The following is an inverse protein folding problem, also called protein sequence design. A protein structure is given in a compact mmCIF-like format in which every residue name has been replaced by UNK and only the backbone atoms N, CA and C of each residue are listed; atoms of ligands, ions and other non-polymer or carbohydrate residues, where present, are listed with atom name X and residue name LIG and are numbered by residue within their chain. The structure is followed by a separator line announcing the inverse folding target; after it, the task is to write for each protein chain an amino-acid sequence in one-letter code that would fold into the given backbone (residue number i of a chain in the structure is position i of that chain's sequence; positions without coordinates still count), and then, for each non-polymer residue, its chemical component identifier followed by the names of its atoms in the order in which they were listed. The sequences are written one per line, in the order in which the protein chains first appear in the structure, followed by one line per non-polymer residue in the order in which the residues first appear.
data_IF_288759009321
#
_entry.id   IF_288759009321
#
_cell.length_a   1.000
_cell.length_b   1.000
_cell.length_c   1.000
_cell.angle_alpha   90.00
_cell.angle_beta   90.00
_cell.angle_gamma   90.00
#
_symmetry.space_group_name_H-M   'P 1'
#
loop_
_entity.id
_entity.type
_entity.pdbx_description
1 polymer ?
#
# COMPACT_ATOMS: atom_id res chain seq x y z
N UNK A 1 53.31 -54.08 -30.43
CA UNK A 1 52.26 -52.60 -30.47
C UNK A 1 52.92 -51.91 -29.54
N UNK A 2 52.32 -50.60 -30.06
CA UNK A 2 53.19 -49.45 -29.22
C UNK A 2 52.52 -48.94 -28.04
N UNK A 3 52.96 -49.42 -26.62
CA UNK A 3 52.79 -48.73 -25.48
C UNK A 3 52.46 -47.15 -25.17
N UNK A 4 53.45 -46.75 -26.26
CA UNK A 4 53.19 -44.67 -26.30
C UNK A 4 52.06 -45.13 -26.57
N UNK A 5 51.53 -45.16 -27.78
CA UNK A 5 50.54 -44.80 -28.18
C UNK A 5 48.70 -44.77 -27.65
N UNK A 6 49.13 -45.40 -26.57
CA UNK A 6 47.59 -45.71 -25.41
C UNK A 6 47.87 -45.02 -24.84
N UNK A 7 49.07 -44.75 -24.14
CA UNK A 7 49.37 -43.56 -22.77
C UNK A 7 49.12 -42.29 -22.96
N UNK A 8 49.50 -41.82 -24.29
CA UNK A 8 49.35 -40.22 -24.67
C UNK A 8 47.91 -39.76 -24.46
N UNK A 9 46.85 -40.55 -25.19
CA UNK A 9 45.93 -40.13 -25.00
C UNK A 9 44.76 -40.12 -23.16
N UNK A 10 45.34 -41.02 -23.05
CA UNK A 10 44.76 -41.54 -21.58
C UNK A 10 45.34 -40.42 -20.49
N UNK A 11 46.56 -39.90 -20.83
CA UNK A 11 47.27 -38.83 -19.76
C UNK A 11 46.52 -37.60 -20.55
N UNK A 12 46.75 -37.05 -21.33
CA UNK A 12 45.46 -35.72 -22.49
C UNK A 12 44.27 -35.93 -21.73
N UNK A 13 43.48 -36.78 -22.00
CA UNK A 13 42.02 -37.01 -21.48
C UNK A 13 42.15 -37.06 -19.80
N UNK A 14 43.06 -37.38 -19.03
CA UNK A 14 43.18 -36.83 -17.40
C UNK A 14 43.36 -35.95 -17.02
N UNK A 15 44.42 -35.07 -18.27
CA UNK A 15 44.77 -34.06 -17.55
C UNK A 15 43.23 -32.82 -18.44
N UNK A 16 42.95 -32.90 -19.38
CA UNK A 16 41.53 -32.34 -19.58
C UNK A 16 40.41 -32.46 -18.51
N UNK A 17 40.22 -33.61 -18.42
CA UNK A 17 39.04 -34.12 -17.37
C UNK A 17 39.85 -33.52 -15.84
N UNK A 18 40.70 -33.01 -15.29
CA UNK A 18 40.69 -32.17 -14.23
C UNK A 18 40.86 -30.93 -14.61
N UNK A 19 41.12 -30.17 -15.94
CA UNK A 19 41.19 -29.06 -16.06
C UNK A 19 39.74 -28.39 -16.16
N UNK A 20 38.93 -29.24 -17.14
CA UNK A 20 37.34 -29.48 -17.04
C UNK A 20 36.85 -29.29 -15.40
N UNK A 21 37.20 -29.51 -14.49
CA UNK A 21 36.82 -29.99 -13.46
C UNK A 21 36.81 -28.06 -12.27
N UNK A 22 38.34 -28.45 -12.69
CA UNK A 22 38.65 -26.82 -12.02
C UNK A 22 38.09 -25.58 -12.47
N UNK A 23 37.86 -25.41 -14.24
CA UNK A 23 37.08 -24.30 -14.47
C UNK A 23 36.31 -24.41 -13.98
N UNK A 24 35.31 -25.42 -14.29
CA UNK A 24 33.82 -25.73 -14.33
C UNK A 24 33.70 -24.82 -12.57
N UNK A 25 34.84 -25.28 -11.59
CA UNK A 25 34.17 -25.12 -9.86
C UNK A 25 34.34 -24.13 -9.85
N UNK A 26 35.78 -22.68 -10.78
CA UNK A 26 35.80 -21.49 -10.68
C UNK A 26 34.58 -20.37 -11.21
N UNK A 27 34.01 -21.19 -11.90
CA UNK A 27 32.74 -20.70 -13.08
C UNK A 27 31.76 -21.02 -11.85
N UNK A 28 31.04 -21.98 -10.73
CA UNK A 28 30.06 -22.13 -9.74
C UNK A 28 30.12 -21.44 -8.93
N UNK A 29 31.49 -20.56 -8.77
CA UNK A 29 31.53 -19.56 -7.42
C UNK A 29 31.03 -18.13 -7.63
N UNK A 30 30.36 -17.58 -8.66
CA UNK A 30 29.97 -16.11 -9.37
C UNK A 30 28.77 -15.92 -8.51
N UNK A 31 27.19 -16.72 -8.44
CA UNK A 31 26.14 -16.16 -8.20
C UNK A 31 25.83 -15.98 -6.67
N UNK A 32 26.31 -16.70 -5.80
CA UNK A 32 25.78 -16.04 -4.16
C UNK A 32 25.73 -14.79 -3.86
N UNK A 33 26.39 -13.44 -4.40
CA UNK A 33 26.24 -12.64 -4.44
C UNK A 33 24.71 -11.87 -4.94
N UNK A 34 23.96 -12.79 -5.46
CA UNK A 34 22.03 -12.29 -5.99
C UNK A 34 22.11 -13.08 -4.86
N UNK A 35 21.97 -14.55 -4.38
CA UNK A 35 21.14 -14.70 -3.58
C UNK A 35 21.20 -13.91 -2.06
N UNK A 36 22.22 -13.88 -1.76
CA UNK A 36 22.67 -12.98 -0.78
C UNK A 36 21.78 -11.71 -0.57
N UNK A 37 21.66 -11.13 -1.76
CA UNK A 37 20.99 -9.66 -1.51
C UNK A 37 19.79 -10.18 -1.69
N UNK A 38 19.30 -10.90 -2.23
CA UNK A 38 17.89 -11.64 -2.02
C UNK A 38 17.45 -11.75 -1.01
N UNK A 39 18.34 -12.31 -0.26
CA UNK A 39 18.15 -13.11 1.16
C UNK A 39 18.28 -11.61 1.99
N UNK A 40 18.79 -10.94 1.80
CA UNK A 40 19.11 -9.34 2.79
C UNK A 40 17.53 -8.94 2.41
N UNK A 41 16.93 -8.90 1.22
CA UNK A 41 15.33 -7.90 1.23
C UNK A 41 14.45 -8.75 1.20
N UNK A 42 14.81 -10.21 1.82
CA UNK A 42 13.65 -10.83 2.47
C UNK A 42 13.45 -10.90 3.46
N UNK A 43 14.47 -10.78 4.39
CA UNK A 43 14.55 -10.44 5.70
C UNK A 43 14.25 -9.44 6.18
N UNK A 44 14.76 -8.27 5.48
CA UNK A 44 14.32 -6.88 5.36
C UNK A 44 12.62 -6.38 5.71
N UNK A 45 12.03 -7.20 4.55
CA UNK A 45 10.35 -7.45 4.22
C UNK A 45 10.29 -8.36 5.73
N UNK A 46 10.74 -9.30 5.96
CA UNK A 46 10.00 -9.92 7.56
C UNK A 46 9.85 -9.22 8.49
N UNK A 47 11.01 -7.95 8.81
CA UNK A 47 11.69 -7.14 9.85
C UNK A 47 10.45 -6.16 9.64
N UNK A 48 10.19 -5.37 8.54
CA UNK A 48 9.35 -4.44 8.61
C UNK A 48 7.83 -5.22 8.90
N UNK A 49 7.25 -6.24 8.29
CA UNK A 49 6.17 -6.74 8.58
C UNK A 49 5.90 -7.24 10.02
N UNK A 50 6.84 -7.44 11.23
CA UNK A 50 6.72 -7.64 12.01
C UNK A 50 6.96 -6.48 12.70
N UNK A 51 7.56 -5.14 12.44
CA UNK A 51 6.99 -4.29 12.96
C UNK A 51 5.93 -3.79 12.95
N UNK A 52 5.42 -3.15 11.70
CA UNK A 52 3.89 -3.10 11.41
C UNK A 52 3.19 -4.51 12.16
N UNK A 53 3.09 -5.51 11.93
CA UNK A 53 2.49 -6.11 13.44
C UNK A 53 2.63 -5.69 14.78
N UNK A 54 3.46 -5.39 15.24
CA UNK A 54 3.73 -5.37 16.57
C UNK A 54 3.37 -3.72 16.91
N UNK A 55 3.36 -2.69 15.95
CA UNK A 55 1.92 -1.65 15.82
C UNK A 55 1.12 -1.60 15.67
N UNK A 56 0.70 -2.72 15.14
CA UNK A 56 -0.80 -3.16 15.11
C UNK A 56 -1.58 -3.64 16.67
N UNK A 57 -0.50 -4.41 17.30
CA UNK A 57 -0.85 -5.36 18.82
C UNK A 57 -0.68 -3.64 19.93
N UNK A 58 0.02 -2.92 19.58
CA UNK A 58 0.22 -2.02 20.67
C UNK A 58 -0.66 -0.62 20.11
N UNK A 59 -1.31 -0.92 19.43
CA UNK A 59 -2.36 0.07 19.21
C UNK A 59 -3.51 -0.61 19.20
N UNK A 60 -4.10 -1.59 19.37
CA UNK A 60 -5.19 -2.31 19.53
C UNK A 60 -5.24 -2.14 21.60
N UNK A 61 -3.92 -2.97 22.09
CA UNK A 61 -4.22 -2.25 23.31
C UNK A 61 -4.09 -1.15 24.08
N UNK A 62 -3.85 -0.02 23.34
CA UNK A 62 -3.90 1.63 23.64
C UNK A 62 -5.16 1.48 23.27
N UNK A 63 -6.33 1.27 22.26
CA UNK A 63 -7.70 1.37 22.11
C UNK A 63 -8.43 0.40 22.89
N UNK A 64 -8.00 -0.74 23.13
CA UNK A 64 -8.52 -1.43 24.41
C UNK A 64 -8.62 -0.98 25.90
N UNK A 65 -7.61 0.24 25.75
CA UNK A 65 -7.10 1.18 27.52
C UNK A 65 -8.42 2.21 27.39
N UNK A 66 -8.41 2.93 26.03
CA UNK A 66 -9.28 3.79 25.89
C UNK A 66 -10.60 4.03 26.11
N UNK A 67 -11.12 2.70 25.90
CA UNK A 67 -12.49 2.66 25.49
C UNK A 67 -13.37 2.51 26.99
N UNK A 68 -12.27 2.41 27.90
CA UNK A 68 -13.30 2.64 29.83
C UNK A 68 -13.47 3.75 29.79
N UNK A 69 -13.25 5.10 29.09
CA UNK A 69 -13.20 6.73 29.77
C UNK A 69 -14.57 7.33 28.74
N UNK A 70 -15.19 6.72 27.50
CA UNK A 70 -15.81 7.45 26.68
C UNK A 70 -17.56 7.21 26.68
N UNK A 71 -17.93 6.24 28.36
CA UNK A 71 -19.44 5.93 28.61
C UNK A 71 -20.26 6.89 29.37
N UNK A 72 -19.54 8.08 29.81
CA UNK A 72 -20.75 8.49 30.46
C UNK A 72 -20.88 9.79 30.02
N UNK A 73 -22.19 10.37 29.77
CA UNK A 73 -22.99 11.14 29.56
C UNK A 73 -23.63 11.38 27.83
N UNK A 74 -24.51 10.56 27.58
CA UNK A 74 -25.27 10.86 26.22
C UNK A 74 -26.89 9.93 26.85
N UNK A 75 -27.22 10.57 27.80
CA UNK A 75 -28.88 10.65 27.68
C UNK A 75 -29.11 11.74 26.77
N UNK A 76 -29.89 12.05 26.13
CA UNK A 76 -31.79 11.84 25.67
C UNK A 76 -32.30 12.18 24.62
N UNK A 77 -32.94 11.32 24.22
CA UNK A 77 -34.28 11.31 22.99
C UNK A 77 -33.44 10.83 21.45
N UNK A 78 -34.01 9.95 21.08
CA UNK A 78 -34.79 9.77 19.71
C UNK A 78 -34.50 8.90 18.69
N UNK A 79 -34.85 7.71 19.00
CA UNK A 79 -35.21 6.20 17.34
C UNK A 79 -34.50 5.85 17.12
N UNK A 80 -34.77 4.22 17.21
CA UNK A 80 -33.77 3.44 16.56
C UNK A 80 -34.15 2.93 15.37
N UNK A 81 -33.10 2.71 14.67
CA UNK A 81 -33.33 1.60 13.96
C UNK A 81 -31.90 0.51 13.47
N UNK A 82 -32.43 -0.22 13.80
CA UNK A 82 -31.47 -1.85 13.40
C UNK A 82 -30.78 -1.64 12.33
N UNK A 83 -29.91 -1.36 11.71
CA UNK A 83 -29.08 -2.29 10.42
C UNK A 83 -28.25 -3.02 10.76
N UNK A 84 -27.57 -4.11 10.82
CA UNK A 84 -26.22 -4.24 10.77
C UNK A 84 -25.26 -3.87 9.93
N UNK A 85 -24.71 -3.50 10.32
CA UNK A 85 -23.52 -2.70 9.42
C UNK A 85 -22.06 -2.95 10.23
N UNK A 86 -21.30 -3.46 9.47
CA UNK A 86 -19.67 -3.88 9.81
C UNK A 86 -18.74 -1.99 10.59
N UNK A 87 -18.40 -2.08 11.65
CA UNK A 87 -18.22 -0.74 12.66
C UNK A 87 -18.09 0.33 11.56
N UNK A 88 -18.85 1.06 11.44
CA UNK A 88 -19.12 2.12 10.60
C UNK A 88 -18.20 3.50 11.49
N UNK A 89 -16.95 3.79 11.64
CA UNK A 89 -16.65 5.23 12.41
C UNK A 89 -17.61 5.88 11.72
N UNK A 90 -18.07 6.56 12.86
CA UNK A 90 -18.97 7.50 12.68
C UNK A 90 -18.47 9.09 12.31
N UNK A 91 -18.78 9.46 11.15
CA UNK A 91 -18.52 10.93 10.47
C UNK A 91 -18.64 12.00 11.57
N UNK A 92 -17.26 12.65 11.98
CA UNK A 92 -17.08 13.54 13.00
C UNK A 92 -16.90 14.74 12.26
N UNK A 93 -18.12 15.54 11.84
CA UNK A 93 -17.80 17.16 10.90
C UNK A 93 -17.30 17.84 11.93
N UNK A 94 -17.41 17.80 13.33
CA UNK A 94 -16.58 18.99 13.91
C UNK A 94 -15.31 18.52 14.52
N UNK A 95 -14.48 17.52 14.38
CA UNK A 95 -13.20 16.72 13.89
C UNK A 95 -12.89 17.76 12.59
N UNK A 96 -13.48 17.21 11.45
CA UNK A 96 -13.09 17.68 10.37
C UNK A 96 -12.88 19.16 10.10
N UNK A 97 -14.19 19.47 10.01
CA UNK A 97 -14.26 21.34 10.29
C UNK A 97 -13.40 22.14 11.22
N UNK A 98 -12.82 21.28 12.71
CA UNK A 98 -11.31 22.10 13.28
C UNK A 98 -10.10 22.00 12.33
N UNK A 99 -10.39 20.91 12.06
CA UNK A 99 -8.85 20.86 10.95
C UNK A 99 -8.59 21.52 9.48
N UNK A 100 -9.85 21.27 8.89
CA UNK A 100 -9.58 21.88 7.62
C UNK A 100 -10.37 23.45 7.55
N UNK A 101 -10.90 24.10 8.77
CA UNK A 101 -11.34 25.33 8.97
C UNK A 101 -12.61 25.18 8.08
N UNK A 102 -12.99 24.17 7.68
CA UNK A 102 -14.64 24.51 6.50
C UNK A 102 -15.36 23.19 6.90
N UNK A 103 -16.76 23.24 6.74
CA UNK A 103 -17.86 22.15 6.99
C UNK A 103 -17.63 21.28 5.50
N UNK A 104 -17.05 20.06 5.87
CA UNK A 104 -16.94 18.84 5.14
C UNK A 104 -17.98 17.96 4.89
N UNK A 105 -18.90 17.36 3.96
CA UNK A 105 -19.88 16.87 4.25
C UNK A 105 -19.37 15.31 4.05
N UNK A 106 -19.98 14.18 5.23
CA UNK A 106 -19.58 13.10 4.88
C UNK A 106 -19.71 12.14 3.65
N UNK A 107 -18.72 11.62 3.26
CA UNK A 107 -18.22 11.23 1.54
C UNK A 107 -18.19 12.04 0.72
N UNK A 108 -18.07 13.29 1.13
CA UNK A 108 -17.20 14.77 -0.40
C UNK A 108 -15.65 14.27 -0.54
N UNK A 109 -15.60 13.59 -1.81
CA UNK A 109 -14.83 13.14 -2.47
C UNK A 109 -13.42 13.86 -2.54
N UNK A 110 -13.98 15.54 -2.86
CA UNK A 110 -12.93 16.45 -2.96
C UNK A 110 -12.03 16.68 -1.26
N UNK A 111 -12.75 15.98 -0.92
CA UNK A 111 -11.10 16.59 0.24
C UNK A 111 -9.94 15.63 0.12
N UNK A 112 -9.65 14.78 -0.72
CA UNK A 112 -8.96 14.08 -1.25
C UNK A 112 -8.17 14.72 -2.45
N UNK A 113 -7.31 14.98 -2.43
CA UNK A 113 -6.27 15.79 -2.87
C UNK A 113 -6.19 15.57 -4.86
N UNK A 114 -6.23 16.57 -5.47
CA UNK A 114 -6.37 15.96 -7.10
C UNK A 114 -7.83 15.57 -7.67
N UNK A 115 -8.85 14.96 -6.59
CA UNK A 115 -10.50 15.06 -6.89
C UNK A 115 -11.00 16.59 -6.62
N UNK A 116 -11.32 17.08 -8.12
CA UNK A 116 -12.35 18.29 -7.83
C UNK A 116 -13.80 18.11 -8.01
N UNK A 117 -14.48 19.38 -8.51
CA UNK A 117 -15.35 18.44 -8.73
C UNK A 117 -16.28 17.93 -10.11
N UNK A 118 -15.56 18.28 -10.99
CA UNK A 118 -15.72 17.29 -12.05
C UNK A 118 -14.88 15.43 -12.34
N UNK A 119 -14.39 15.47 -11.42
CA UNK A 119 -13.36 14.28 -11.24
C UNK A 119 -14.67 13.16 -10.31
N UNK A 120 -14.95 14.05 -8.76
CA UNK A 120 -15.76 13.62 -7.81
C UNK A 120 -17.14 13.03 -9.07
N UNK A 121 -17.77 14.06 -9.22
CA UNK A 121 -19.06 13.92 -10.81
C UNK A 121 -18.44 12.61 -11.39
N UNK A 122 -17.71 12.40 -12.02
CA UNK A 122 -16.95 11.18 -12.65
C UNK A 122 -16.98 9.88 -11.82
N UNK A 123 -16.25 9.83 -11.08
CA UNK A 123 -16.44 8.63 -9.66
C UNK A 123 -17.28 8.17 -9.48
N UNK A 124 -18.73 9.43 -8.94
CA UNK A 124 -20.01 9.31 -8.65
C UNK A 124 -20.91 8.57 -9.58
N UNK A 125 -20.54 9.01 -10.99
CA UNK A 125 -21.17 8.50 -12.43
C UNK A 125 -21.05 7.26 -12.58
N UNK A 126 -19.32 6.24 -12.14
CA UNK A 126 -18.86 5.00 -12.01
C UNK A 126 -19.22 4.59 -10.58
N UNK A 127 -20.29 5.15 -9.82
CA UNK A 127 -20.73 4.36 -8.65
C UNK A 127 -19.91 4.24 -7.06
N UNK A 128 -18.62 5.12 -7.78
CA UNK A 128 -17.68 5.66 -6.31
C UNK A 128 -17.94 6.60 -5.75
N UNK A 129 -18.62 6.21 -4.42
CA UNK A 129 -19.30 8.03 -3.87
C UNK A 129 -19.05 7.77 -2.41
N UNK A 130 -18.20 6.92 -2.05
CA UNK A 130 -18.00 7.24 -0.57
C UNK A 130 -16.19 6.81 -0.56
N UNK A 131 -15.74 7.48 0.57
CA UNK A 131 -14.80 7.46 0.58
C UNK A 131 -14.19 5.76 0.68
N UNK A 132 -15.16 4.95 1.44
CA UNK A 132 -14.80 3.34 1.39
C UNK A 132 -14.76 2.84 0.07
N UNK A 133 -15.92 2.86 -0.68
CA UNK A 133 -15.75 2.49 -2.30
C UNK A 133 -14.18 2.91 -3.11
N UNK A 134 -13.85 4.73 -3.14
CA UNK A 134 -12.91 4.65 -3.23
C UNK A 134 -11.41 4.30 -2.45
N UNK A 135 -11.17 4.11 -1.25
CA UNK A 135 -10.45 3.71 -0.89
C UNK A 135 -10.23 1.95 -1.15
N UNK A 136 -11.15 0.93 -1.35
CA UNK A 136 -11.22 -0.11 -2.06
C UNK A 136 -10.88 -0.42 -3.67
N UNK A 137 -11.04 1.08 -4.57
CA UNK A 137 -10.70 0.98 -5.75
C UNK A 137 -9.22 0.95 -6.04
N UNK A 138 -8.94 0.33 -7.24
CA UNK A 138 -7.20 0.46 -7.50
C UNK A 138 -6.92 1.35 -8.30
N UNK A 139 -5.87 1.35 -8.36
CA UNK A 139 -5.23 2.83 -8.96
C UNK A 139 -5.51 2.68 -10.54
N UNK A 140 -5.35 1.52 -11.17
CA UNK A 140 -5.69 0.90 -12.37
C UNK A 140 -7.29 1.08 -12.70
N UNK A 141 -8.39 1.12 -12.00
CA UNK A 141 -9.66 1.15 -12.18
C UNK A 141 -10.08 2.26 -12.21
N UNK A 142 -9.24 3.54 -11.37
CA UNK A 142 -9.02 5.11 -11.30
C UNK A 142 -8.90 5.79 -12.39
N UNK A 143 -7.84 5.06 -12.81
CA UNK A 143 -7.12 5.58 -14.32
C UNK A 143 -7.86 5.05 -15.51
N UNK A 144 -8.51 4.27 -15.34
CA UNK A 144 -9.45 3.66 -16.54
C UNK A 144 -10.79 4.60 -16.33
N UNK A 145 -10.89 5.19 -15.31
CA UNK A 145 -12.33 5.77 -15.31
C UNK A 145 -12.23 7.39 -15.67
N UNK A 146 -10.83 7.63 -15.25
CA UNK A 146 -10.56 9.15 -15.98
C UNK A 146 -9.96 8.97 -17.27
N UNK A 147 -9.75 8.07 -17.91
CA UNK A 147 -9.49 8.00 -19.37
C UNK A 147 -10.91 8.14 -20.35
N UNK A 148 -12.04 6.95 -19.56
CA UNK A 148 -13.02 7.20 -20.33
C UNK A 148 -13.61 8.41 -20.59
N UNK A 149 -13.28 9.32 -19.31
CA UNK A 149 -13.77 10.79 -18.65
C UNK A 149 -13.20 11.99 -20.22
N UNK A 150 -12.09 11.67 -20.77
CA UNK A 150 -11.18 11.64 -22.05
C UNK A 150 -10.00 13.10 -21.46
N UNK A 151 -9.52 13.61 -22.17
CA UNK A 151 -7.94 14.00 -22.28
C UNK A 151 -8.03 15.18 -21.41
N UNK A 152 -8.72 15.58 -20.87
CA UNK A 152 -8.62 16.64 -19.60
C UNK A 152 -8.85 15.95 -18.61
N UNK A 153 -8.96 14.69 -18.23
CA UNK A 153 -8.49 14.41 -16.89
C UNK A 153 -6.74 13.50 -16.89
N UNK A 154 -6.18 13.59 -18.66
CA UNK A 154 -5.25 12.85 -18.16
C UNK A 154 -3.49 13.50 -17.47
N UNK A 155 -3.94 14.99 -16.69
CA UNK A 155 -2.85 15.64 -16.16
C UNK A 155 -3.24 15.02 -14.73
N UNK A 156 -4.16 13.82 -14.16
CA UNK A 156 -4.71 14.11 -13.03
C UNK A 156 -3.62 12.30 -12.97
N UNK A 157 -3.01 12.26 -11.76
CA UNK A 157 -2.74 10.78 -11.03
C UNK A 157 -3.50 10.68 -10.15
N UNK A 158 -4.05 9.89 -10.09
CA UNK A 158 -5.26 8.64 -9.05
C UNK A 158 -4.01 7.92 -8.14
N UNK A 159 -2.77 8.15 -8.28
CA UNK A 159 -2.11 6.94 -7.18
C UNK A 159 -2.03 7.08 -5.58
N UNK A 160 -2.64 8.36 -5.29
CA UNK A 160 -2.78 8.61 -3.83
C UNK A 160 -3.75 8.41 -3.34
N UNK A 161 -5.22 8.39 -4.42
CA UNK A 161 -6.58 8.57 -4.01
C UNK A 161 -6.96 7.53 -3.11
N UNK A 162 -7.00 6.40 -3.08
CA UNK A 162 -7.15 5.48 -2.47
C UNK A 162 -6.54 5.65 -1.36
N UNK A 163 -5.76 5.96 -0.63
CA UNK A 163 -4.94 6.08 0.14
C UNK A 163 -5.42 7.11 1.16
N UNK A 164 -5.35 8.43 0.20
CA UNK A 164 -5.77 9.97 1.31
C UNK A 164 -7.67 9.26 1.68
N UNK A 165 -8.63 8.49 0.65
CA UNK A 165 -9.57 8.09 0.79
C UNK A 165 -9.91 7.20 2.07
N UNK A 166 -9.19 6.00 2.36
CA UNK A 166 -8.62 5.56 3.43
C UNK A 166 -9.07 6.06 4.77
N UNK A 167 -8.37 7.01 4.58
CA UNK A 167 -7.39 8.10 5.95
C UNK A 167 -9.10 8.90 6.43
N UNK A 168 -9.91 9.25 5.42
CA UNK A 168 -10.70 10.28 5.58
C UNK A 168 -12.12 9.27 6.22
N UNK A 169 -12.13 8.07 5.61
CA UNK A 169 -13.29 6.87 5.93
C UNK A 169 -13.12 6.26 7.45
N UNK A 170 -11.67 6.25 8.13
CA UNK A 170 -11.06 6.03 9.21
C UNK A 170 -11.35 7.32 10.38
N UNK A 171 -11.69 8.73 9.55
CA UNK A 171 -11.91 9.80 10.75
C UNK A 171 -10.62 10.52 10.53
N UNK A 172 -8.96 9.91 10.15
CA UNK A 172 -7.70 10.25 10.68
C UNK A 172 -7.26 11.42 10.01
N UNK A 173 -8.68 12.53 9.81
CA UNK A 173 -8.65 13.99 9.36
C UNK A 173 -7.05 14.48 9.81
N UNK A 174 -6.48 14.61 10.84
CA UNK A 174 -5.33 15.33 11.13
C UNK A 174 -3.98 14.89 10.30
N UNK A 175 -3.84 13.31 10.15
CA UNK A 175 -3.30 12.84 9.48
C UNK A 175 -3.49 13.11 8.12
N UNK A 176 -4.02 13.16 7.33
CA UNK A 176 -4.92 12.91 6.46
C UNK A 176 -3.84 14.15 5.52
N UNK A 177 -4.40 15.63 6.95
CA UNK A 177 -4.12 16.87 6.13
C UNK A 177 -2.38 17.21 6.51
N UNK A 178 -1.62 16.12 7.04
CA UNK A 178 -0.50 16.66 7.08
C UNK A 178 0.60 16.18 6.37
N UNK A 179 0.07 14.71 5.98
CA UNK A 179 -0.51 14.19 4.77
C UNK A 179 0.24 14.61 3.44
N UNK A 180 -1.17 15.34 3.24
CA UNK A 180 -1.17 16.21 2.28
C UNK A 180 -0.61 17.98 1.67
N UNK A 181 0.00 18.19 2.91
CA UNK A 181 0.85 19.17 3.14
C UNK A 181 2.31 18.80 2.97
N UNK A 182 2.74 17.34 2.85
CA UNK A 182 3.78 17.28 2.51
C UNK A 182 4.01 16.37 1.32
N UNK A 183 2.69 16.56 0.47
CA UNK A 183 2.64 16.22 -1.03
C UNK A 183 3.20 17.21 -2.03
N UNK A 184 3.66 17.04 -2.93
CA UNK A 184 3.99 17.96 -3.53
C UNK A 184 2.85 18.18 -5.14
N UNK A 185 2.00 18.46 -4.41
CA UNK A 185 0.37 18.44 -5.56
C UNK A 185 0.01 16.60 -5.98
N UNK A 186 0.01 16.14 -4.58
CA UNK A 186 -0.40 14.33 -4.64
C UNK A 186 0.71 13.40 -5.07
N UNK A 187 1.78 13.84 -5.78
CA UNK A 187 2.82 12.82 -5.60
C UNK A 187 3.85 12.90 -4.17
N UNK A 188 4.11 11.76 -4.24
CA UNK A 188 5.14 11.31 -2.99
C UNK A 188 6.78 11.95 -3.85
#
# INVERSE_FOLDING_TARGET
MNIPCILIPVLVGLICGILGYLLGKMNAKGDDSLAISLQADLDACKANTRNLNAKISSLEDDLASKNNISTTNISTSGQSFTSTIPPAFLFDAELVSTVYGKKIKENDLKIVEGIGPKIEALLNAAGITTWHALSETSTEKLQSILDAGGENYAIHNPSTWAKQAFLAYQGKWQELKDWQQGLLGGKE
#
